data_IF_823021889825
#
_entry.id   IF_823021889825
#
_cell.length_a   1.000
_cell.length_b   1.000
_cell.length_c   1.000
_cell.angle_alpha   90.00
_cell.angle_beta   90.00
_cell.angle_gamma   90.00
#
_symmetry.space_group_name_H-M   'P 1'
#
loop_
_entity.id
_entity.type
_entity.pdbx_description
1 polymer ?
#
# COMPACT_ATOMS: atom_id res chain seq x y z
N UNK A 1 -21.70 25.70 2.47
CA UNK A 1 -20.43 26.00 1.29
C UNK A 1 -21.40 25.50 -0.05
N UNK A 2 -20.67 26.44 -1.24
CA UNK A 2 -21.71 26.12 -2.30
C UNK A 2 -21.07 24.56 -3.24
N UNK A 3 -21.64 23.81 -3.84
CA UNK A 3 -21.33 22.92 -4.84
C UNK A 3 -19.98 22.65 -5.18
N UNK A 4 -19.41 24.07 -5.82
CA UNK A 4 -18.14 24.18 -6.41
C UNK A 4 -17.04 24.17 -4.79
N UNK A 5 -17.15 25.60 -4.15
CA UNK A 5 -16.85 25.38 -3.22
C UNK A 5 -16.29 23.85 -2.21
N UNK A 6 -17.28 23.12 -2.45
CA UNK A 6 -16.88 21.87 -1.32
C UNK A 6 -16.64 20.75 -2.42
N UNK A 7 -15.81 20.78 -3.70
CA UNK A 7 -15.47 20.32 -5.05
C UNK A 7 -14.23 20.46 -5.06
N UNK A 8 -13.96 21.93 -4.51
CA UNK A 8 -12.19 22.23 -4.59
C UNK A 8 -11.89 21.90 -3.37
N UNK A 9 -12.40 21.86 -2.28
CA UNK A 9 -11.50 21.23 -0.76
C UNK A 9 -11.74 20.07 -0.99
N UNK A 10 -12.62 19.17 -1.73
CA UNK A 10 -12.40 17.51 -1.48
C UNK A 10 -10.93 17.77 -2.59
N UNK A 11 -10.93 17.60 -3.64
CA UNK A 11 -10.04 18.15 -4.72
C UNK A 11 -8.63 18.32 -3.84
N UNK A 12 -8.21 19.86 -3.50
CA UNK A 12 -6.92 19.84 -2.77
C UNK A 12 -7.05 18.88 -1.28
N UNK A 13 -8.02 18.29 -0.38
CA UNK A 13 -7.45 17.27 0.36
C UNK A 13 -6.69 15.71 -0.45
N UNK A 14 -7.68 15.45 -1.99
CA UNK A 14 -7.22 14.36 -2.62
C UNK A 14 -5.78 14.90 -2.70
N UNK A 15 -5.33 15.86 -3.65
CA UNK A 15 -4.09 16.36 -4.08
C UNK A 15 -2.92 16.60 -2.47
N UNK A 16 -3.34 17.00 -1.55
CA UNK A 16 -2.28 16.49 -0.06
C UNK A 16 -2.13 15.33 0.25
N UNK A 17 -3.39 14.13 0.21
CA UNK A 17 -3.19 12.85 0.32
C UNK A 17 -2.22 12.44 -0.44
N UNK A 18 -2.24 12.89 -1.68
CA UNK A 18 -1.24 12.16 -2.82
C UNK A 18 -0.04 12.58 -2.55
N UNK A 19 0.28 13.49 -2.03
CA UNK A 19 1.71 14.01 -1.66
C UNK A 19 2.20 14.01 -0.71
N UNK A 20 1.37 13.58 0.12
CA UNK A 20 1.64 13.02 1.60
C UNK A 20 2.54 11.41 1.04
N UNK A 21 1.48 10.90 0.49
CA UNK A 21 2.22 9.54 0.09
C UNK A 21 3.65 9.25 -0.94
N UNK A 22 3.62 10.55 -1.94
CA UNK A 22 4.85 10.55 -2.60
C UNK A 22 5.77 10.98 -1.63
N UNK A 23 5.64 11.61 -1.20
CA UNK A 23 6.69 12.02 -0.19
C UNK A 23 7.11 10.71 1.38
N UNK A 24 6.11 10.07 1.67
CA UNK A 24 6.80 8.39 1.95
C UNK A 24 7.17 7.56 1.11
N UNK A 25 6.96 7.73 -0.23
CA UNK A 25 7.44 6.64 -1.35
C UNK A 25 9.21 6.92 -1.37
N UNK A 26 9.14 8.41 -1.30
CA UNK A 26 10.52 8.76 -1.77
C UNK A 26 11.54 9.12 -0.60
N UNK A 27 11.02 9.41 0.63
CA UNK A 27 12.01 10.10 1.57
C UNK A 27 11.55 9.32 2.79
N UNK A 28 10.67 8.15 2.63
CA UNK A 28 11.17 7.15 3.90
C UNK A 28 12.17 6.26 3.83
N UNK A 29 12.91 6.03 4.39
CA UNK A 29 13.80 5.24 4.20
C UNK A 29 13.58 3.82 3.71
N UNK A 30 14.41 2.96 3.98
CA UNK A 30 14.31 1.59 3.32
C UNK A 30 14.19 0.40 4.67
N UNK A 31 13.77 -0.58 5.53
CA UNK A 31 13.86 -0.98 6.31
C UNK A 31 14.06 -0.16 7.86
N UNK A 32 14.62 -0.86 9.04
CA UNK A 32 14.87 -0.37 10.04
C UNK A 32 15.64 1.04 10.04
N UNK A 33 15.85 1.45 9.19
CA UNK A 33 16.71 2.58 9.25
C UNK A 33 15.55 4.11 9.72
N UNK A 34 16.03 4.87 10.32
CA UNK A 34 15.35 6.14 10.96
C UNK A 34 15.87 7.33 10.21
N UNK A 35 15.36 8.21 9.17
CA UNK A 35 15.71 9.28 8.34
C UNK A 35 14.83 10.72 8.32
N UNK A 36 15.05 11.47 8.67
CA UNK A 36 14.32 12.71 8.83
C UNK A 36 13.04 12.51 9.92
N UNK A 37 12.93 11.85 10.66
CA UNK A 37 12.23 11.11 11.63
C UNK A 37 10.77 10.31 10.99
N UNK A 38 11.46 10.01 9.71
CA UNK A 38 10.66 8.82 9.26
C UNK A 38 11.33 7.65 9.84
N UNK A 39 10.65 6.57 9.94
CA UNK A 39 10.90 5.46 9.96
C UNK A 39 10.83 4.41 8.96
N UNK A 40 11.00 3.71 8.63
CA UNK A 40 11.10 2.64 7.55
C UNK A 40 10.15 1.55 8.29
N UNK A 41 9.48 0.87 7.08
CA UNK A 41 8.31 -0.50 7.46
C UNK A 41 9.43 -1.77 7.88
N UNK A 42 9.48 -1.95 9.33
CA UNK A 42 10.12 -3.07 9.72
C UNK A 42 10.55 -4.43 9.29
N UNK A 43 8.80 -4.78 8.06
CA UNK A 43 9.04 -6.02 7.36
C UNK A 43 8.98 -5.85 6.02
N UNK A 44 9.12 -4.17 5.60
CA UNK A 44 9.48 -4.18 4.42
C UNK A 44 10.66 -4.79 3.51
N UNK A 45 11.87 -5.20 4.14
CA UNK A 45 12.58 -5.95 3.44
C UNK A 45 12.39 -7.14 3.37
N UNK A 46 11.91 -8.01 4.08
CA UNK A 46 10.81 -9.18 4.26
C UNK A 46 10.35 -9.63 2.94
N UNK A 47 9.38 -8.34 2.58
CA UNK A 47 8.51 -8.35 1.38
C UNK A 47 9.56 -8.60 0.15
N UNK A 48 10.45 -7.40 0.44
CA UNK A 48 11.19 -7.42 -0.85
C UNK A 48 12.30 -8.50 -1.26
N UNK A 49 12.56 -9.20 0.02
CA UNK A 49 13.34 -10.80 -0.44
C UNK A 49 12.85 -11.57 -0.85
N UNK A 50 11.15 -11.88 -0.31
CA UNK A 50 10.39 -12.62 -0.65
C UNK A 50 10.10 -12.24 -2.48
N UNK A 51 9.98 -10.81 -3.01
CA UNK A 51 9.95 -10.71 -4.66
C UNK A 51 10.99 -11.13 -5.28
N UNK A 52 12.30 -10.85 -4.32
CA UNK A 52 13.43 -11.12 -5.11
C UNK A 52 13.33 -12.61 -5.24
N UNK A 53 13.21 -13.60 -3.95
CA UNK A 53 13.48 -14.91 -4.09
C UNK A 53 12.16 -15.55 -5.37
N UNK A 54 11.29 -14.95 -5.15
CA UNK A 54 10.05 -15.30 -6.40
C UNK A 54 10.69 -14.99 -8.17
N UNK A 55 11.61 -13.91 -8.19
CA UNK A 55 11.83 -13.14 -9.42
C UNK A 55 13.34 -14.21 -10.07
N UNK A 56 14.21 -14.58 -8.62
CA UNK A 56 15.19 -15.19 -8.99
C UNK A 56 15.18 -17.24 -8.95
N UNK A 57 14.33 -17.02 -8.30
CA UNK A 57 14.42 -18.93 -8.27
C UNK A 57 13.16 -19.24 -8.62
N UNK A 58 12.05 -18.85 -9.29
CA UNK A 58 10.96 -19.15 -9.67
C UNK A 58 9.89 -19.80 -8.90
N UNK A 59 10.12 -19.92 -7.36
CA UNK A 59 9.19 -20.95 -6.92
C UNK A 59 9.33 -19.62 -5.28
N UNK A 60 8.09 -20.45 -4.43
CA UNK A 60 7.42 -19.89 -3.35
C UNK A 60 8.77 -20.06 -2.08
N UNK A 61 9.10 -19.17 -1.87
CA UNK A 61 9.90 -19.41 -0.28
C UNK A 61 9.29 -19.83 0.52
N UNK A 62 10.19 -20.47 1.54
CA UNK A 62 9.51 -21.32 2.74
C UNK A 62 10.13 -20.78 3.66
N UNK A 63 9.07 -20.44 4.78
CA UNK A 63 9.63 -19.80 5.87
C UNK A 63 9.93 -20.78 6.64
N UNK A 64 11.75 -20.50 6.97
CA UNK A 64 12.49 -21.15 8.18
C UNK A 64 12.89 -20.67 9.62
N UNK A 65 12.45 -19.29 9.62
CA UNK A 65 13.10 -18.59 10.83
C UNK A 65 11.90 -17.88 11.15
N UNK A 66 11.78 -17.92 12.43
CA UNK A 66 11.24 -16.74 13.66
C UNK A 66 11.72 -15.11 13.69
N UNK A 67 10.35 -14.45 13.70
CA UNK A 67 10.68 -12.86 13.76
C UNK A 67 11.63 -12.91 15.28
N UNK A 68 11.32 -13.78 16.08
CA UNK A 68 11.64 -13.76 17.83
C UNK A 68 13.20 -14.45 17.77
N UNK A 69 13.48 -14.76 16.50
CA UNK A 69 15.15 -14.85 16.63
C UNK A 69 15.91 -13.71 16.46
N UNK A 70 17.14 -13.98 17.02
CA UNK A 70 18.43 -12.89 16.98
C UNK A 70 18.89 -12.82 15.49
N UNK A 71 18.47 -11.50 15.12
CA UNK A 71 18.84 -10.89 13.72
C UNK A 71 17.64 -11.23 12.51
N UNK A 72 16.71 -11.32 13.06
CA UNK A 72 15.50 -12.09 12.03
C UNK A 72 15.72 -10.50 11.20
N UNK A 73 15.74 -9.69 11.94
CA UNK A 73 15.36 -8.40 11.19
C UNK A 73 16.42 -8.00 10.25
N UNK A 74 17.47 -8.48 10.30
CA UNK A 74 18.89 -8.41 9.35
C UNK A 74 18.89 -9.21 8.47
N UNK A 75 18.26 -10.61 8.60
CA UNK A 75 17.97 -11.47 7.84
C UNK A 75 16.68 -11.64 6.43
N UNK A 76 15.66 -10.83 7.30
CA UNK A 76 14.58 -10.23 6.89
C UNK A 76 13.99 -11.54 5.98
N UNK A 77 14.11 -12.56 6.81
CA UNK A 77 13.01 -14.03 6.10
C UNK A 77 11.93 -14.80 7.00
N UNK A 78 11.73 -13.77 7.90
CA UNK A 78 10.73 -14.03 8.80
C UNK A 78 9.11 -14.18 8.43
N UNK A 79 8.51 -13.69 7.03
CA UNK A 79 7.52 -13.37 6.52
C UNK A 79 6.88 -14.04 4.98
N UNK A 80 7.80 -15.33 5.07
CA UNK A 80 7.48 -15.89 3.97
C UNK A 80 6.32 -16.87 3.93
N UNK A 81 5.37 -16.70 4.83
CA UNK A 81 4.00 -17.67 5.06
C UNK A 81 3.16 -16.55 4.52
N UNK A 82 3.44 -15.33 4.07
CA UNK A 82 2.58 -13.97 3.59
C UNK A 82 1.89 -14.45 2.23
N UNK A 83 0.31 -13.96 2.32
CA UNK A 83 -0.13 -14.75 0.43
C UNK A 83 1.06 -14.14 -0.39
N UNK A 84 0.79 -14.77 -1.89
CA UNK A 84 1.91 -14.57 -2.51
C UNK A 84 1.49 -13.71 -3.51
N UNK A 85 0.07 -12.82 -3.74
CA UNK A 85 -0.72 -12.30 -5.07
C UNK A 85 0.34 -10.83 -5.14
N UNK A 86 0.33 -10.20 -3.36
CA UNK A 86 0.97 -8.78 -3.82
C UNK A 86 2.75 -9.25 -4.12
N UNK A 87 3.29 -9.90 -3.69
CA UNK A 87 5.02 -10.26 -4.24
C UNK A 87 5.14 -10.86 -5.91
N UNK A 88 3.77 -11.43 -6.05
CA UNK A 88 3.83 -11.98 -7.81
C UNK A 88 3.43 -10.76 -8.69
N UNK A 89 2.92 -10.29 -7.78
CA UNK A 89 2.38 -8.84 -9.11
C UNK A 89 4.04 -7.83 -9.25
N UNK A 90 4.29 -7.86 -7.99
CA UNK A 90 5.48 -6.94 -8.05
C UNK A 90 7.16 -7.87 -8.75
N UNK A 91 7.03 -9.13 -8.92
CA UNK A 91 7.97 -9.54 -9.83
C UNK A 91 8.22 -8.61 -10.95
N UNK A 92 7.52 -8.59 -11.95
CA UNK A 92 7.55 -7.92 -13.47
C UNK A 92 8.46 -6.87 -13.15
N UNK A 93 8.27 -6.01 -11.93
CA UNK A 93 8.43 -4.80 -11.87
C UNK A 93 9.64 -4.42 -11.24
N UNK A 94 10.66 -5.73 -10.50
CA UNK A 94 11.72 -4.81 -10.37
C UNK A 94 12.41 -5.74 -11.46
N UNK A 95 11.85 -7.08 -12.13
CA UNK A 95 12.78 -6.95 -13.57
C UNK A 95 12.86 -5.74 -14.41
N UNK A 96 12.08 -4.95 -14.66
CA UNK A 96 11.98 -3.43 -15.04
C UNK A 96 12.94 -2.67 -14.41
N UNK A 97 12.64 -2.48 -13.34
CA UNK A 97 13.20 -1.42 -12.71
C UNK A 97 14.55 -1.93 -12.32
N UNK A 98 15.13 -3.02 -12.01
CA UNK A 98 16.59 -2.61 -11.73
C UNK A 98 17.05 -2.61 -10.25
N UNK A 99 18.22 -1.58 -10.57
CA UNK A 99 18.60 -0.65 -9.37
C UNK A 99 17.19 0.51 -8.45
N UNK A 100 16.35 0.45 -9.55
CA UNK A 100 15.21 1.06 -8.64
C UNK A 100 13.95 0.36 -7.98
N UNK A 101 14.50 -0.74 -8.26
CA UNK A 101 13.42 -1.98 -7.60
C UNK A 101 12.56 -1.58 -6.50
N UNK A 102 13.17 -1.34 -5.19
CA UNK A 102 12.61 -0.63 -4.27
C UNK A 102 11.14 0.85 -4.17
N UNK A 103 11.91 1.72 -5.27
CA UNK A 103 11.28 2.38 -5.44
C UNK A 103 9.95 2.03 -6.09
N UNK A 104 9.83 1.30 -7.20
CA UNK A 104 9.00 1.34 -8.13
C UNK A 104 7.98 -0.29 -7.52
N UNK A 105 8.38 -0.99 -6.62
CA UNK A 105 7.17 -1.53 -5.69
C UNK A 105 6.66 -1.06 -5.04
N UNK A 106 7.26 0.26 -4.03
CA UNK A 106 6.26 1.14 -3.69
C UNK A 106 5.32 1.72 -4.49
N UNK A 107 5.94 2.45 -5.21
CA UNK A 107 4.86 3.25 -6.35
C UNK A 107 3.17 2.02 -6.86
N UNK A 108 3.43 0.90 -6.68
CA UNK A 108 3.00 -0.04 -6.83
C UNK A 108 1.79 -0.29 -5.68
N UNK A 109 2.22 -0.76 -4.31
CA UNK A 109 1.56 -0.50 -2.88
C UNK A 109 0.83 1.41 -3.10
N UNK A 110 1.20 2.53 -4.09
CA UNK A 110 1.03 3.68 -4.08
C UNK A 110 -0.52 3.64 -4.83
N UNK A 111 -0.22 2.29 -6.21
CA UNK A 111 -1.44 2.44 -6.93
C UNK A 111 -2.59 2.01 -6.44
N UNK A 112 -1.99 1.09 -5.77
CA UNK A 112 -3.13 -0.16 -5.08
C UNK A 112 -4.21 0.93 -3.75
N UNK A 113 -3.20 1.50 -3.28
CA UNK A 113 -3.94 2.73 -1.85
C UNK A 113 -4.95 3.86 -3.13
N UNK A 114 -4.62 4.20 -3.99
CA UNK A 114 -5.46 4.99 -4.89
C UNK A 114 -6.53 4.47 -5.32
N UNK A 115 -6.50 3.19 -5.88
CA UNK A 115 -7.27 2.71 -6.45
C UNK A 115 -8.68 1.91 -5.36
N UNK A 116 -7.95 1.62 -4.11
CA UNK A 116 -8.65 1.28 -2.60
C UNK A 116 -10.03 2.71 -2.96
N UNK A 117 -9.01 4.06 -2.45
CA UNK A 117 -9.84 5.38 -2.44
C UNK A 117 -10.81 5.56 -3.32
N UNK A 118 -10.79 5.13 -4.63
CA UNK A 118 -11.87 4.70 -5.73
C UNK A 118 -12.83 3.76 -5.77
N UNK A 119 -12.57 2.86 -5.05
CA UNK A 119 -13.93 1.64 -4.79
C UNK A 119 -14.31 2.09 -3.64
N UNK A 120 -13.58 2.60 -2.56
CA UNK A 120 -14.13 2.73 -1.24
C UNK A 120 -15.83 4.14 -1.50
N UNK A 121 -15.36 4.85 -2.76
CA UNK A 121 -16.17 6.26 -3.00
C UNK A 121 -17.56 5.24 -3.99
N UNK A 122 -17.35 3.91 -4.30
CA UNK A 122 -18.01 3.14 -5.06
C UNK A 122 -18.94 2.55 -4.14
N UNK A 123 -18.50 1.91 -3.00
CA UNK A 123 -19.07 1.03 -1.59
C UNK A 123 -19.86 2.33 -1.00
N UNK A 124 -19.38 3.34 -0.76
CA UNK A 124 -20.57 4.26 0.01
C UNK A 124 -21.64 4.72 -1.06
N UNK A 125 -21.29 5.01 -2.19
CA UNK A 125 -22.15 5.36 -3.11
C UNK A 125 -23.57 4.17 -3.29
N UNK A 126 -23.16 2.82 -3.06
CA UNK A 126 -24.06 1.74 -2.95
C UNK A 126 -24.99 1.41 -1.60
N UNK A 127 -24.38 2.12 -0.36
CA UNK A 127 -24.91 2.11 1.06
C UNK A 127 -26.07 3.30 0.81
N UNK A 128 -26.24 4.18 -0.01
CA UNK A 128 -27.22 5.07 -0.05
C UNK A 128 -26.64 5.98 0.47
N UNK A 129 -24.91 6.51 -0.06
CA UNK A 129 -24.24 7.38 0.31
C UNK A 129 -24.03 8.90 -0.15
N UNK A 130 -24.72 9.96 0.43
CA UNK A 130 -25.00 11.39 -0.43
C UNK A 130 -23.36 11.26 -1.35
N UNK A 131 -22.98 12.18 -1.89
CA UNK A 131 -22.01 13.40 -1.98
C UNK A 131 -21.58 13.48 -1.58
N UNK A 132 -21.61 14.07 -0.38
CA UNK A 132 -21.04 14.82 1.14
C UNK A 132 -20.27 13.05 1.72
N UNK A 133 -21.51 12.73 1.88
CA UNK A 133 -20.70 11.74 3.07
C UNK A 133 -19.73 10.82 2.07
N UNK A 134 -19.88 10.19 0.67
CA UNK A 134 -18.77 9.71 -0.33
C UNK A 134 -17.76 10.76 0.21
N UNK A 135 -17.96 11.72 -0.05
CA UNK A 135 -16.07 12.63 -0.30
C UNK A 135 -15.47 12.48 1.29
N UNK A 136 -16.32 12.72 2.20
CA UNK A 136 -15.85 12.69 3.65
C UNK A 136 -15.28 11.06 4.06
N UNK A 137 -15.59 10.30 3.98
CA UNK A 137 -15.45 9.05 4.11
C UNK A 137 -13.65 8.92 2.89
N UNK A 138 -13.99 9.16 1.60
CA UNK A 138 -12.69 9.10 0.48
C UNK A 138 -11.88 9.92 1.55
N UNK A 139 -11.96 11.13 1.91
CA UNK A 139 -11.22 12.09 1.97
C UNK A 139 -10.70 11.49 4.16
N UNK A 140 -11.18 11.08 4.63
CA UNK A 140 -11.01 10.55 5.66
C UNK A 140 -9.98 9.30 5.50
N UNK A 141 -10.66 8.21 4.86
CA UNK A 141 -9.20 7.05 4.73
C UNK A 141 -8.02 7.68 3.85
N UNK A 142 -8.14 9.04 3.11
CA UNK A 142 -7.07 9.51 2.04
C UNK A 142 -6.18 9.64 3.07
N UNK A 143 -6.60 10.26 4.25
CA UNK A 143 -5.62 11.40 4.94
C UNK A 143 -5.47 10.13 6.37
N UNK A 144 -5.55 9.13 6.33
CA UNK A 144 -5.80 8.23 7.79
C UNK A 144 -4.17 7.38 7.43
N UNK A 145 -3.47 8.02 8.37
CA UNK A 145 -2.01 7.97 8.31
C UNK A 145 -1.61 5.95 8.36
N UNK A 146 -2.23 5.24 8.55
CA UNK A 146 -1.75 4.14 8.63
C UNK A 146 -2.02 3.93 7.44
N UNK A 147 -3.46 4.31 6.33
CA UNK A 147 -3.43 4.26 5.03
C UNK A 147 -2.28 4.25 3.97
N UNK A 148 -2.11 5.76 4.55
CA UNK A 148 -1.62 7.16 3.77
C UNK A 148 0.19 5.89 4.03
N UNK A 149 0.62 5.31 5.26
CA UNK A 149 2.04 4.80 5.36
C UNK A 149 1.89 3.36 4.33
N UNK A 150 0.91 2.28 4.90
CA UNK A 150 1.16 1.01 4.42
C UNK A 150 0.53 1.06 2.47
N UNK A 151 0.28 2.28 2.27
CA UNK A 151 0.45 2.57 0.77
C UNK A 151 1.16 2.93 0.28
N UNK A 152 2.31 3.67 0.59
CA UNK A 152 3.51 4.45 0.38
C UNK A 152 4.95 3.36 0.87
N UNK A 153 4.80 1.74 1.11
CA UNK A 153 6.16 1.12 1.41
C UNK A 153 6.05 -0.50 0.75
N UNK A 154 6.54 -0.86 0.41
CA UNK A 154 6.64 -2.34 -0.38
C UNK A 154 5.51 -3.52 0.86
N UNK A 155 4.24 -3.41 0.84
CA UNK A 155 3.55 -4.16 1.62
C UNK A 155 2.75 -4.78 0.86
N UNK A 156 2.03 -6.13 1.33
CA UNK A 156 0.60 -6.45 0.69
C UNK A 156 -0.50 -5.86 1.49
N UNK A 157 -0.48 -5.75 2.43
CA UNK A 157 -1.72 -4.75 3.07
C UNK A 157 -2.39 -3.79 1.90
N UNK A 158 -1.61 -3.29 1.00
CA UNK A 158 -2.00 -2.01 0.05
C UNK A 158 -3.19 -2.79 -0.83
N UNK A 159 -2.39 -3.86 -1.15
CA UNK A 159 -3.34 -5.00 -2.55
C UNK A 159 -4.83 -5.79 -1.24
N UNK A 160 -3.95 -6.08 -0.05
CA UNK A 160 -5.41 -6.82 0.85
C UNK A 160 -7.03 -5.82 1.07
N UNK A 161 -6.05 -4.20 0.95
CA UNK A 161 -7.35 -4.10 1.16
C UNK A 161 -7.88 -3.20 0.03
N UNK A 162 -7.67 -3.41 -0.86
CA UNK A 162 -8.02 -2.99 -2.25
C UNK A 162 -9.02 -4.26 -2.77
N UNK A 163 -8.41 -5.31 -2.35
CA UNK A 163 -9.33 -6.37 -2.43
C UNK A 163 -10.64 -6.85 -1.70
N UNK A 164 -10.06 -6.42 -0.29
CA UNK A 164 -11.45 -6.31 0.47
C UNK A 164 -12.52 -5.47 0.08
N UNK A 165 -12.06 -3.97 -0.54
CA UNK A 165 -13.59 -2.86 -1.00
C UNK A 165 -13.90 -3.52 -1.93
N UNK A 166 -12.96 -4.04 -3.07
CA UNK A 166 -13.70 -4.79 -4.03
C UNK A 166 -14.82 -5.97 -4.05
N UNK A 167 -14.20 -6.94 -2.90
CA UNK A 167 -15.18 -7.50 -2.29
C UNK A 167 -15.95 -7.11 -1.90
N UNK A 168 -16.17 -6.21 -1.23
CA UNK A 168 -17.17 -5.73 -0.14
C UNK A 168 -18.15 -4.97 -1.25
N UNK A 169 -17.87 -4.16 -2.78
CA UNK A 169 -18.40 -3.66 -3.41
C UNK A 169 -19.16 -4.78 -4.35
N UNK A 170 -18.16 -5.69 -4.50
CA UNK A 170 -19.19 -7.00 -5.36
C UNK A 170 -20.83 -7.55 -4.54
N UNK A 171 -20.08 -7.49 -3.16
CA UNK A 171 -21.38 -8.15 -2.21
C UNK A 171 -22.45 -7.34 -2.05
N UNK A 172 -22.54 -5.87 -2.17
CA UNK A 172 -23.52 -4.57 -2.63
C UNK A 172 -23.90 -4.65 -3.83
N UNK A 173 -23.80 -5.23 -4.79
CA UNK A 173 -24.24 -5.58 -6.19
C UNK A 173 -24.96 -6.71 -6.78
N UNK A 174 -24.69 -7.95 -5.90
CA UNK A 174 -25.38 -8.79 -5.99
C UNK A 174 -27.13 -8.48 -5.05
#
# INVERSE_FOLDING_TARGET
MTPRAARAVFAATMAVAIAIRLVLVFLTPYGHLVRNRLEGLNDEPAHMNYIRALATTHRFPVQTHHAAEPGAFDRADFEYYQPPLAHLIDVPVVWIAGTHAILACRLVSFVFGLLTLLVLDRVLGRLGGSTTVRRLGVAFLALLPVHAYFTSLISNDALTWLIAFLLTHQLLVL
#
